data_IF_826606636487
#
_entry.id   IF_826606636487
#
_cell.length_a   1.000
_cell.length_b   1.000
_cell.length_c   1.000
_cell.angle_alpha   90.00
_cell.angle_beta   90.00
_cell.angle_gamma   90.00
#
_symmetry.space_group_name_H-M   'P 1'
#
loop_
_entity.id
_entity.type
_entity.pdbx_description
1 polymer ?
#
# COMPACT_ATOMS: atom_id res chain seq x y z
N UNK A 1 21.84 -23.20 -65.93
CA UNK A 1 22.52 -23.54 -64.78
C UNK A 1 22.62 -22.17 -63.75
N UNK A 2 22.15 -23.29 -62.78
CA UNK A 2 21.56 -22.45 -60.99
C UNK A 2 22.83 -23.03 -60.06
N UNK A 3 23.69 -22.08 -60.03
CA UNK A 3 24.33 -22.54 -58.26
C UNK A 3 24.24 -22.72 -57.07
N UNK A 4 23.89 -23.87 -56.66
CA UNK A 4 23.58 -23.81 -55.05
C UNK A 4 24.40 -23.64 -54.77
N UNK A 5 24.66 -22.27 -53.71
CA UNK A 5 25.41 -21.68 -52.72
C UNK A 5 25.05 -22.58 -51.44
N UNK A 6 25.82 -23.54 -51.50
CA UNK A 6 26.25 -24.33 -49.66
C UNK A 6 26.29 -23.69 -48.54
N UNK A 7 25.71 -22.96 -47.35
CA UNK A 7 26.19 -22.59 -47.03
C UNK A 7 25.84 -23.48 -45.78
N UNK A 8 27.27 -24.67 -45.74
CA UNK A 8 27.50 -25.03 -44.21
C UNK A 8 27.94 -24.22 -43.46
N UNK A 9 26.74 -24.56 -42.58
CA UNK A 9 26.01 -23.99 -41.21
C UNK A 9 27.33 -24.85 -39.98
N UNK A 10 28.23 -23.43 -39.25
CA UNK A 10 29.27 -23.77 -38.53
C UNK A 10 28.65 -23.94 -37.32
N UNK A 11 28.13 -24.98 -37.28
CA UNK A 11 27.18 -25.06 -35.61
C UNK A 11 28.78 -25.88 -35.18
N UNK A 12 29.32 -24.56 -34.31
CA UNK A 12 30.18 -24.11 -33.30
C UNK A 12 29.41 -24.61 -31.98
N UNK A 13 29.03 -25.47 -31.20
CA UNK A 13 28.60 -25.55 -29.89
C UNK A 13 29.57 -25.14 -28.95
N UNK A 14 28.54 -24.47 -27.92
CA UNK A 14 29.21 -23.60 -26.88
C UNK A 14 30.41 -24.45 -26.56
N UNK A 15 31.52 -23.60 -25.66
CA UNK A 15 32.99 -24.15 -25.12
C UNK A 15 32.56 -23.99 -23.60
N UNK A 16 32.88 -25.19 -23.16
CA UNK A 16 32.85 -25.33 -21.40
C UNK A 16 33.08 -24.16 -20.62
N UNK A 17 34.19 -23.21 -21.41
CA UNK A 17 34.58 -22.10 -20.64
C UNK A 17 33.15 -21.14 -20.41
N UNK A 18 32.45 -20.80 -21.63
CA UNK A 18 31.60 -20.11 -22.58
C UNK A 18 30.50 -20.45 -21.16
N UNK A 19 30.44 -21.54 -20.98
CA UNK A 19 28.91 -22.23 -20.38
C UNK A 19 29.22 -21.41 -18.83
N UNK A 20 30.21 -21.34 -18.13
CA UNK A 20 30.55 -21.16 -16.73
C UNK A 20 30.95 -20.39 -16.85
N UNK A 21 31.28 -19.23 -17.62
CA UNK A 21 31.43 -17.24 -17.50
C UNK A 21 29.58 -16.81 -17.58
N UNK A 22 28.79 -17.60 -18.43
CA UNK A 22 27.52 -17.25 -18.66
C UNK A 22 26.61 -17.72 -16.96
N UNK A 23 27.20 -19.10 -16.45
CA UNK A 23 26.38 -19.00 -15.54
C UNK A 23 26.88 -18.32 -14.22
N UNK A 24 28.21 -17.81 -14.40
CA UNK A 24 28.99 -16.82 -13.53
C UNK A 24 28.14 -15.47 -13.26
N UNK A 25 27.83 -15.08 -14.56
CA UNK A 25 27.56 -13.61 -14.93
C UNK A 25 26.02 -13.59 -14.26
N UNK A 26 25.42 -14.66 -14.65
CA UNK A 26 23.83 -15.02 -14.82
C UNK A 26 23.64 -15.40 -12.94
N UNK A 27 25.03 -15.68 -12.29
CA UNK A 27 24.16 -15.70 -10.96
C UNK A 27 24.94 -14.67 -10.24
N UNK A 28 25.75 -13.39 -10.56
CA UNK A 28 26.23 -11.87 -10.41
C UNK A 28 24.77 -11.40 -10.66
N UNK A 29 23.81 -11.34 -11.77
CA UNK A 29 22.92 -10.76 -11.97
C UNK A 29 21.76 -10.99 -10.98
N UNK A 30 21.12 -12.44 -10.37
CA UNK A 30 20.62 -12.98 -9.73
C UNK A 30 20.22 -12.13 -8.68
N UNK A 31 21.41 -11.93 -7.82
CA UNK A 31 21.77 -11.58 -6.70
C UNK A 31 21.11 -9.89 -6.81
N UNK A 32 21.30 -9.45 -7.54
CA UNK A 32 20.66 -7.90 -7.41
C UNK A 32 19.59 -7.91 -7.59
N UNK A 33 18.80 -8.89 -8.14
CA UNK A 33 17.13 -8.92 -8.42
C UNK A 33 16.89 -9.44 -7.35
N UNK A 34 17.42 -10.55 -6.34
CA UNK A 34 16.65 -11.07 -5.46
C UNK A 34 16.33 -9.82 -3.88
N UNK A 35 17.21 -8.56 -3.69
CA UNK A 35 17.09 -8.01 -3.12
C UNK A 35 15.81 -7.00 -3.25
N UNK A 36 15.16 -6.90 -4.53
CA UNK A 36 14.02 -5.98 -5.10
C UNK A 36 12.74 -7.02 -5.27
N UNK A 37 12.87 -8.09 -5.21
CA UNK A 37 11.99 -8.88 -5.08
C UNK A 37 11.49 -9.16 -3.23
N UNK A 38 12.58 -9.08 -2.74
CA UNK A 38 12.06 -9.48 -1.26
C UNK A 38 11.77 -7.98 -0.84
N UNK A 39 12.18 -6.92 -0.64
CA UNK A 39 11.79 -5.38 -0.72
C UNK A 39 10.30 -5.31 -1.52
N UNK A 40 9.97 -6.20 -2.53
CA UNK A 40 8.95 -5.66 -3.14
C UNK A 40 7.63 -6.87 -2.36
N UNK A 41 7.99 -7.38 -2.24
CA UNK A 41 7.63 -8.54 -1.13
C UNK A 41 6.73 -8.12 0.43
N UNK A 42 7.82 -7.95 1.04
CA UNK A 42 7.20 -6.93 2.54
C UNK A 42 6.79 -5.81 2.07
N UNK A 43 7.22 -4.68 0.62
CA UNK A 43 6.46 -3.43 0.81
C UNK A 43 4.57 -4.19 0.53
N UNK A 44 4.96 -5.41 -0.28
CA UNK A 44 3.04 -5.57 -0.83
C UNK A 44 2.25 -6.40 1.01
N UNK A 45 2.60 -7.08 1.27
CA UNK A 45 2.47 -7.85 2.72
C UNK A 45 2.14 -6.49 3.36
N UNK A 46 3.13 -5.66 3.77
CA UNK A 46 2.83 -4.08 4.47
C UNK A 46 1.83 -3.53 4.25
N UNK A 47 1.06 -3.04 2.85
CA UNK A 47 0.60 -2.26 2.17
C UNK A 47 -0.76 -2.90 2.55
N UNK A 48 -0.90 -4.24 2.49
CA UNK A 48 -2.04 -4.77 2.91
C UNK A 48 -2.45 -5.29 4.08
N UNK A 49 -1.70 -5.06 5.07
CA UNK A 49 -2.17 -5.10 6.68
C UNK A 49 -2.19 -3.93 6.89
N UNK A 50 -1.91 -2.37 6.30
CA UNK A 50 -2.24 -1.11 5.93
C UNK A 50 -3.70 -0.73 5.38
N UNK A 51 -3.60 -1.84 4.59
CA UNK A 51 -5.22 -1.86 3.95
C UNK A 51 -6.20 -2.25 4.69
N UNK A 52 -6.32 -3.33 5.57
CA UNK A 52 -6.95 -4.43 6.36
C UNK A 52 -7.13 -3.16 7.76
N UNK A 53 -6.00 -2.54 8.27
CA UNK A 53 -6.43 -1.57 9.19
C UNK A 53 -7.27 -0.31 8.93
N UNK A 54 -7.08 0.34 7.59
CA UNK A 54 -7.70 1.45 7.62
C UNK A 54 -9.18 1.07 7.15
N UNK A 55 -9.57 -0.07 6.11
CA UNK A 55 -10.46 -0.26 6.06
C UNK A 55 -11.96 -0.54 7.41
N UNK A 56 -10.81 -1.52 8.40
CA UNK A 56 -11.72 -1.50 9.34
C UNK A 56 -11.94 -0.17 10.18
N UNK A 57 -10.98 0.84 10.45
CA UNK A 57 -11.20 1.34 10.75
C UNK A 57 -12.28 2.70 10.28
N UNK A 58 -12.25 2.33 9.10
CA UNK A 58 -13.78 3.27 8.26
C UNK A 58 -15.24 2.74 8.74
N UNK A 59 -15.09 1.10 8.69
CA UNK A 59 -16.30 0.56 8.96
C UNK A 59 -16.66 0.94 10.67
N UNK A 60 -15.73 1.10 11.04
CA UNK A 60 -15.79 1.27 12.38
C UNK A 60 -16.44 2.81 12.92
N UNK A 61 -15.75 3.73 12.05
CA UNK A 61 -16.54 5.30 11.88
C UNK A 61 -17.64 4.90 11.40
N UNK A 62 -18.05 4.63 10.53
CA UNK A 62 -20.05 4.34 9.43
C UNK A 62 -20.17 3.96 10.52
N UNK A 63 -20.12 2.62 11.49
CA UNK A 63 -20.92 2.13 12.39
C UNK A 63 -21.37 3.40 13.36
N UNK A 64 -20.29 4.07 14.06
CA UNK A 64 -20.69 5.06 15.04
C UNK A 64 -21.40 6.19 14.23
N UNK A 65 -21.19 6.45 13.18
CA UNK A 65 -21.96 7.46 12.49
C UNK A 65 -23.49 6.73 12.81
N UNK A 66 -23.93 6.01 12.05
CA UNK A 66 -25.49 5.36 11.96
C UNK A 66 -25.75 4.50 13.29
N UNK A 67 -24.74 4.13 14.57
CA UNK A 67 -25.44 3.70 15.68
C UNK A 67 -24.19 4.17 16.65
N UNK A 68 -24.55 5.41 16.84
CA UNK A 68 -23.39 5.66 18.53
C UNK A 68 -23.32 4.94 19.46
N UNK A 69 -24.11 4.21 20.01
CA UNK A 69 -24.26 2.80 20.89
C UNK A 69 -23.99 1.97 21.12
N UNK A 70 -23.60 1.65 19.88
CA UNK A 70 -23.12 0.38 19.96
C UNK A 70 -21.53 0.28 19.11
N UNK A 71 -20.79 1.10 19.38
CA UNK A 71 -19.40 1.60 19.13
C UNK A 71 -18.62 0.88 19.86
N UNK A 72 -17.44 0.38 19.39
CA UNK A 72 -16.67 -0.42 20.33
C UNK A 72 -15.60 0.37 20.48
N UNK A 73 -15.30 -0.38 21.95
CA UNK A 73 -13.96 0.58 22.94
C UNK A 73 -12.95 1.58 22.00
N UNK A 74 -12.12 1.35 20.74
CA UNK A 74 -11.29 2.09 20.38
C UNK A 74 -11.91 2.89 19.77
N UNK A 75 -13.13 3.61 19.56
CA UNK A 75 -13.77 4.49 19.15
C UNK A 75 -14.16 5.34 19.87
N UNK A 76 -12.97 6.94 20.02
CA UNK A 76 -13.48 8.06 20.91
C UNK A 76 -14.40 8.85 20.39
N UNK A 77 -15.11 10.02 20.87
CA UNK A 77 -15.88 10.49 20.41
C UNK A 77 -16.49 11.68 21.27
N UNK A 78 -16.28 12.83 20.48
CA UNK A 78 -16.26 14.35 21.24
C UNK A 78 -16.73 15.59 20.51
N UNK A 79 -17.62 15.91 21.40
CA UNK A 79 -18.01 17.30 20.65
C UNK A 79 -17.56 18.60 20.65
N UNK A 80 -17.36 19.07 19.29
CA UNK A 80 -16.51 20.37 18.86
C UNK A 80 -17.47 20.93 17.79
N UNK A 81 -16.54 22.30 17.80
CA UNK A 81 -17.67 23.44 16.86
C UNK A 81 -16.84 23.77 15.70
N UNK A 82 -16.88 23.92 14.73
CA UNK A 82 -16.03 24.63 13.57
C UNK A 82 -16.65 26.00 13.24
N UNK A 83 -15.80 26.87 13.59
CA UNK A 83 -16.06 28.14 13.59
C UNK A 83 -15.78 28.55 11.76
N UNK A 84 -16.62 29.20 11.08
CA UNK A 84 -16.56 29.63 9.61
C UNK A 84 -16.60 31.15 9.85
N UNK A 85 -15.44 31.99 9.86
CA UNK A 85 -15.17 33.44 9.63
C UNK A 85 -14.96 33.87 8.33
N UNK A 86 -15.98 35.04 8.11
CA UNK A 86 -15.97 35.33 6.42
C UNK A 86 -15.45 36.60 6.65
N UNK A 87 -15.08 37.14 5.27
CA UNK A 87 -15.12 38.55 5.03
C UNK A 87 -16.69 39.14 5.36
N UNK A 88 -15.92 40.77 6.06
CA UNK A 88 -17.56 41.45 6.76
C UNK A 88 -18.08 41.13 8.20
N UNK A 89 -17.50 40.22 8.99
CA UNK A 89 -17.60 39.77 10.20
C UNK A 89 -18.10 38.49 10.63
N UNK A 90 -19.23 37.77 9.25
CA UNK A 90 -20.05 36.69 10.02
C UNK A 90 -19.72 35.96 10.54
N UNK A 91 -19.71 35.08 11.04
CA UNK A 91 -19.48 33.76 11.67
C UNK A 91 -20.63 32.67 11.45
N UNK A 92 -20.26 31.36 11.22
CA UNK A 92 -21.10 30.36 11.24
C UNK A 92 -20.39 28.97 11.85
N UNK A 93 -21.39 29.19 13.17
CA UNK A 93 -20.52 27.99 14.12
C UNK A 93 -21.70 26.80 13.56
N UNK A 94 -20.45 25.77 13.42
CA UNK A 94 -21.13 24.11 12.98
C UNK A 94 -20.74 23.39 14.15
N UNK A 95 -21.95 23.33 14.45
CA UNK A 95 -21.98 21.91 15.91
C UNK A 95 -21.90 20.71 15.34
N UNK A 96 -21.11 20.30 16.38
CA UNK A 96 -21.14 18.27 15.43
C UNK A 96 -20.05 17.42 16.85
N UNK A 97 -19.36 16.35 16.15
CA UNK A 97 -19.22 15.61 16.59
C UNK A 97 -17.85 14.66 16.15
N UNK A 98 -16.56 15.12 16.63
CA UNK A 98 -15.16 14.11 16.13
C UNK A 98 -15.33 12.81 16.92
N UNK A 99 -14.97 12.02 15.94
CA UNK A 99 -14.74 10.42 15.72
C UNK A 99 -13.57 10.38 15.85
N UNK A 100 -13.01 9.55 16.53
CA UNK A 100 -11.67 9.01 16.70
C UNK A 100 -11.01 7.94 16.85
N UNK A 101 -11.15 6.77 15.57
CA UNK A 101 -10.63 5.67 15.31
C UNK A 101 -9.32 4.78 15.37
N UNK A 102 -9.12 4.35 16.47
CA UNK A 102 -7.46 3.86 16.39
C UNK A 102 -7.94 2.09 16.51
N UNK A 103 -7.22 1.50 15.11
CA UNK A 103 -6.98 0.38 15.08
C UNK A 103 -5.66 -0.04 14.38
N UNK A 104 -5.24 -1.47 15.50
CA UNK A 104 -4.11 -1.93 15.75
C UNK A 104 -4.31 -3.42 14.79
N UNK A 105 -3.36 -3.83 13.67
CA UNK A 105 -3.24 -4.82 13.13
C UNK A 105 -2.25 -5.52 12.85
N UNK A 106 -1.42 -6.17 13.98
CA UNK A 106 0.09 -6.26 14.00
C UNK A 106 0.92 -5.62 14.74
N UNK A 107 1.76 -5.38 14.13
CA UNK A 107 2.29 -3.62 14.42
C UNK A 107 2.23 -2.43 13.45
N UNK A 108 1.28 -2.45 12.59
CA UNK A 108 0.48 -1.56 12.10
C UNK A 108 -0.39 -0.42 12.86
N UNK A 109 -0.68 0.35 13.31
CA UNK A 109 -1.28 1.03 14.01
C UNK A 109 -1.76 2.08 12.77
N UNK A 110 -3.15 2.21 12.65
CA UNK A 110 -3.96 3.66 12.08
C UNK A 110 -4.76 4.04 12.77
N UNK A 111 -4.79 5.22 13.14
CA UNK A 111 -5.35 6.45 13.33
C UNK A 111 -6.61 7.31 12.50
N UNK A 112 -7.56 7.06 12.35
CA UNK A 112 -8.47 7.54 11.52
C UNK A 112 -9.47 8.62 12.03
N UNK A 113 -9.57 9.92 12.02
CA UNK A 113 -10.38 11.36 12.62
C UNK A 113 -11.32 11.48 11.71
N UNK A 114 -12.61 11.72 11.76
CA UNK A 114 -13.59 12.51 11.45
C UNK A 114 -14.28 13.35 12.37
N UNK A 115 -15.02 14.55 11.21
CA UNK A 115 -16.06 15.33 12.37
C UNK A 115 -17.03 14.95 11.37
N UNK A 116 -18.91 14.69 12.16
CA UNK A 116 -19.74 14.86 11.74
C UNK A 116 -20.62 15.86 12.06
N UNK A 117 -21.34 16.41 11.80
CA UNK A 117 -22.93 17.29 12.21
C UNK A 117 -24.25 16.01 12.27
N UNK A 118 -24.91 16.31 13.43
CA UNK A 118 -25.83 15.46 13.32
C UNK A 118 -26.89 16.23 12.41
#
# INVERSE_FOLDING_TARGET
MIKNKNYLKNEKGFTLIEIIISIAILGIISIAFLSVFTSGIVGISNSGKKSIAHYTAQDQIESNINDPKDSPSNVVTSTKSISLTFPGNTTIVINGRQIDVTYIYGSISKKLTTFTTN
#
